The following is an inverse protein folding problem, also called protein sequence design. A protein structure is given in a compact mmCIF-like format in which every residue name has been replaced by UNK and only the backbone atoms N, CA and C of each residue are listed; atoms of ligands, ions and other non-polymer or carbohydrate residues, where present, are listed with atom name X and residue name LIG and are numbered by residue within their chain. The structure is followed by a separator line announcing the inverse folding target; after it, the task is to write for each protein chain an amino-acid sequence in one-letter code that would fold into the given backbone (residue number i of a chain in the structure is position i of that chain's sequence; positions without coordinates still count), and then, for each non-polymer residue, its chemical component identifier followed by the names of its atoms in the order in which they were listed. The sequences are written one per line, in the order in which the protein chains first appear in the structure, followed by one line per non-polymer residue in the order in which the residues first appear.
data_IF_879366780737
#
_entry.id   IF_879366780737
#
_cell.length_a   1.000
_cell.length_b   1.000
_cell.length_c   1.000
_cell.angle_alpha   90.00
_cell.angle_beta   90.00
_cell.angle_gamma   90.00
#
_symmetry.space_group_name_H-M   'P 1'
#
loop_
_entity.id
_entity.type
_entity.pdbx_description
1 polymer ?
#
# COMPACT_ATOMS: atom_id res chain seq x y z
N UNK A 1 4.09 34.36 8.96
CA UNK A 1 4.36 33.66 7.93
C UNK A 1 5.66 32.54 7.96
N UNK A 2 5.38 31.63 9.23
CA UNK A 2 6.30 30.52 8.91
C UNK A 2 6.02 29.43 8.10
N UNK A 3 7.25 29.37 7.37
CA UNK A 3 7.34 28.45 5.81
C UNK A 3 7.51 26.88 7.26
N UNK A 4 6.54 26.19 6.93
CA UNK A 4 6.57 24.88 8.02
C UNK A 4 7.55 24.11 6.62
N UNK A 5 8.23 24.27 6.91
CA UNK A 5 9.57 22.68 6.09
C UNK A 5 9.34 21.85 6.33
N UNK A 6 8.14 20.81 5.53
CA UNK A 6 8.33 19.10 5.63
C UNK A 6 9.85 19.03 5.32
N UNK A 7 10.50 18.78 6.59
CA UNK A 7 11.39 17.57 6.16
C UNK A 7 10.76 16.06 6.12
N UNK A 8 10.64 15.61 5.03
CA UNK A 8 10.44 14.04 4.44
C UNK A 8 11.90 13.75 4.46
N UNK A 9 12.30 13.20 5.92
CA UNK A 9 13.86 12.60 6.02
C UNK A 9 14.09 11.45 5.32
N UNK A 10 15.27 11.20 4.69
CA UNK A 10 16.24 10.06 4.46
C UNK A 10 15.80 8.74 4.81
N UNK A 11 15.47 8.23 3.62
CA UNK A 11 15.28 6.56 3.79
C UNK A 11 16.65 5.93 3.55
N UNK A 12 17.52 6.00 4.48
CA UNK A 12 19.04 5.87 4.76
C UNK A 12 19.17 4.21 4.32
N UNK A 13 20.11 3.65 3.49
CA UNK A 13 20.67 2.33 3.45
C UNK A 13 21.84 2.43 4.09
N UNK A 14 22.26 1.05 4.79
CA UNK A 14 23.73 0.55 5.27
C UNK A 14 23.35 -0.94 5.63
N UNK A 15 24.80 -1.31 5.56
CA UNK A 15 25.78 -1.86 4.93
C UNK A 15 25.81 -3.38 4.71
N UNK A 16 26.61 -3.64 3.84
CA UNK A 16 26.64 -5.03 3.77
C UNK A 16 27.40 -5.99 4.69
N UNK A 17 26.87 -7.07 4.45
CA UNK A 17 27.73 -8.36 5.13
C UNK A 17 28.12 -9.31 4.10
N UNK A 18 29.21 -9.54 3.69
CA UNK A 18 29.81 -10.78 2.84
C UNK A 18 29.95 -12.00 3.65
N UNK A 19 29.59 -13.34 3.09
CA UNK A 19 29.98 -14.38 3.46
C UNK A 19 29.37 -15.83 3.27
N UNK A 20 30.18 -16.41 1.57
CA UNK A 20 29.65 -17.04 1.04
C UNK A 20 30.14 -18.57 1.37
N UNK A 21 29.90 -19.61 0.90
CA UNK A 21 29.52 -20.78 0.92
C UNK A 21 28.87 -21.75 0.08
N UNK A 22 29.35 -22.78 -0.74
CA UNK A 22 28.50 -23.71 -1.47
C UNK A 22 27.96 -24.69 -0.54
N UNK A 23 27.11 -25.69 -1.43
CA UNK A 23 27.18 -26.41 -1.79
C UNK A 23 25.78 -27.75 -2.44
N UNK A 24 25.80 -27.53 -3.77
CA UNK A 24 25.22 -28.80 -4.84
C UNK A 24 23.95 -29.63 -4.39
N UNK A 25 23.65 -29.93 -5.65
CA UNK A 25 22.68 -30.99 -5.94
C UNK A 25 21.68 -31.38 -6.13
N UNK A 26 20.44 -31.73 -7.09
CA UNK A 26 19.03 -32.31 -6.84
C UNK A 26 18.07 -32.07 -8.03
N UNK A 27 18.40 -32.35 -9.43
CA UNK A 27 17.00 -32.62 -10.15
C UNK A 27 16.19 -33.49 -9.57
N UNK A 28 15.25 -33.25 -10.04
CA UNK A 28 14.24 -34.42 -10.04
C UNK A 28 12.99 -33.68 -11.08
N UNK A 29 12.57 -34.38 -12.05
CA UNK A 29 11.20 -34.57 -13.11
C UNK A 29 9.91 -34.91 -12.61
N UNK A 30 8.88 -34.33 -12.65
CA UNK A 30 7.78 -34.75 -12.37
C UNK A 30 6.16 -34.57 -13.41
N UNK A 31 6.00 -34.87 -14.49
CA UNK A 31 5.14 -34.93 -14.96
C UNK A 31 4.16 -34.07 -14.88
N UNK A 32 2.74 -33.60 -15.45
CA UNK A 32 1.74 -33.43 -14.87
C UNK A 32 0.88 -34.48 -16.14
N UNK A 33 -0.64 -34.71 -15.62
CA UNK A 33 -1.68 -35.32 -16.34
C UNK A 33 -2.64 -34.21 -17.04
N UNK A 34 -3.63 -34.36 -18.11
CA UNK A 34 -3.98 -33.46 -18.46
C UNK A 34 -5.16 -33.15 -17.66
N UNK A 35 -6.45 -32.66 -18.48
CA UNK A 35 -8.00 -32.10 -17.95
C UNK A 35 -8.14 -33.25 -19.07
N UNK A 36 -9.50 -33.24 -18.37
CA UNK A 36 -11.02 -33.72 -19.01
C UNK A 36 -11.76 -32.74 -18.61
N UNK A 37 -13.14 -32.46 -19.91
CA UNK A 37 -14.24 -31.83 -19.46
C UNK A 37 -15.06 -32.86 -19.28
N UNK A 38 -16.02 -32.73 -18.52
CA UNK A 38 -17.65 -33.41 -18.19
C UNK A 38 -18.64 -32.65 -17.84
N UNK A 39 -19.25 -32.00 -18.68
CA UNK A 39 -20.80 -31.87 -19.50
C UNK A 39 -21.48 -31.57 -18.00
N UNK A 40 -22.14 -30.54 -18.18
CA UNK A 40 -22.91 -30.69 -16.70
C UNK A 40 -24.69 -30.46 -17.77
N UNK A 41 -25.15 -31.53 -17.14
CA UNK A 41 -26.85 -31.97 -17.36
C UNK A 41 -27.51 -31.61 -16.21
N UNK A 42 -29.17 -31.28 -15.90
CA UNK A 42 -29.61 -30.33 -15.05
C UNK A 42 -30.24 -31.87 -14.18
N UNK A 43 -30.15 -32.20 -13.04
CA UNK A 43 -30.80 -32.88 -12.11
C UNK A 43 -31.91 -31.96 -11.03
N UNK A 44 -33.14 -32.05 -11.89
CA UNK A 44 -34.36 -32.37 -10.76
C UNK A 44 -34.59 -31.99 -9.56
N UNK A 45 -35.72 -31.40 -9.06
CA UNK A 45 -35.56 -31.00 -7.40
C UNK A 45 -36.76 -32.04 -6.89
N UNK A 46 -36.37 -32.73 -6.06
CA UNK A 46 -37.05 -33.26 -5.04
C UNK A 46 -36.83 -32.62 -3.64
N UNK A 47 -38.13 -32.77 -2.66
CA UNK A 47 -37.77 -32.32 -1.52
C UNK A 47 -37.26 -33.11 -0.48
N UNK A 48 -36.32 -33.13 0.25
CA UNK A 48 -36.00 -33.38 1.19
C UNK A 48 -35.78 -32.81 2.37
N UNK A 49 -36.76 -33.18 3.75
CA UNK A 49 -36.65 -32.49 4.81
C UNK A 49 -35.42 -32.89 5.17
N UNK A 50 -34.63 -32.32 5.90
CA UNK A 50 -32.83 -32.41 6.84
C UNK A 50 -33.30 -31.51 6.90
N UNK A 51 -33.63 -31.44 8.91
CA UNK A 51 -33.14 -30.32 10.14
C UNK A 51 -32.20 -29.84 10.03
N UNK A 52 -32.03 -28.49 9.28
CA UNK A 52 -30.96 -27.95 9.86
C UNK A 52 -30.91 -27.39 11.41
N UNK A 53 -30.27 -28.19 12.08
CA UNK A 53 -30.28 -27.78 13.20
C UNK A 53 -28.96 -25.96 13.03
N UNK A 54 -29.66 -25.30 12.71
CA UNK A 54 -28.99 -23.92 12.70
C UNK A 54 -28.18 -23.89 14.14
N UNK A 55 -27.27 -24.04 14.10
CA UNK A 55 -26.24 -23.42 15.22
C UNK A 55 -26.38 -21.91 15.56
N UNK A 56 -26.73 -21.94 16.69
CA UNK A 56 -27.02 -20.03 17.20
C UNK A 56 -25.44 -19.33 16.48
N UNK A 57 -26.12 -18.07 15.68
CA UNK A 57 -25.23 -17.42 15.31
C UNK A 57 -24.48 -15.84 16.10
N UNK A 58 -23.08 -16.28 16.64
CA UNK A 58 -23.14 -15.36 17.02
C UNK A 58 -22.14 -14.02 16.06
N UNK A 59 -22.94 -13.56 15.63
CA UNK A 59 -22.62 -12.06 14.35
C UNK A 59 -23.04 -10.64 14.95
N UNK A 60 -21.89 -9.88 14.09
CA UNK A 60 -21.55 -8.28 14.40
C UNK A 60 -21.40 -7.71 13.39
N UNK A 61 -21.58 -6.42 13.36
CA UNK A 61 -20.60 -5.49 12.52
C UNK A 61 -19.73 -4.51 13.57
N UNK A 62 -18.50 -4.67 12.66
CA UNK A 62 -17.69 -3.67 13.07
C UNK A 62 -17.40 -2.25 12.21
N UNK A 63 -17.52 -1.10 12.64
CA UNK A 63 -17.40 -0.09 11.94
C UNK A 63 -16.28 0.69 13.01
N UNK A 64 -15.30 1.77 12.29
CA UNK A 64 -15.00 2.71 13.30
C UNK A 64 -15.17 4.06 12.60
N UNK A 65 -14.54 5.14 13.54
CA UNK A 65 -14.62 6.49 13.01
C UNK A 65 -13.21 6.97 12.28
N UNK A 66 -13.92 7.03 10.71
CA UNK A 66 -12.87 7.65 9.95
C UNK A 66 -12.79 9.25 9.55
N UNK A 67 -12.22 9.73 9.26
CA UNK A 67 -12.06 11.26 9.42
C UNK A 67 -11.41 11.62 8.03
N UNK A 68 -12.35 11.81 6.88
CA UNK A 68 -12.30 12.08 5.48
C UNK A 68 -11.45 13.70 5.24
N UNK A 69 -10.29 13.59 4.52
CA UNK A 69 -9.28 14.64 4.37
C UNK A 69 -9.87 15.91 2.76
N UNK A 70 -9.94 16.61 3.17
CA UNK A 70 -10.44 17.61 2.22
C UNK A 70 -9.90 18.89 1.74
N UNK A 71 -9.61 20.01 1.08
CA UNK A 71 -8.99 20.72 1.03
C UNK A 71 -9.16 22.11 2.14
N UNK A 72 -10.21 22.00 2.70
CA UNK A 72 -10.29 22.48 4.22
C UNK A 72 -9.96 22.27 5.92
N UNK A 73 -9.08 20.67 5.66
CA UNK A 73 -8.78 19.84 6.42
C UNK A 73 -9.13 18.58 6.57
N UNK A 74 -9.24 18.03 7.59
CA UNK A 74 -9.57 16.63 8.00
C UNK A 74 -11.31 17.01 8.47
N UNK A 75 -12.39 16.32 8.00
CA UNK A 75 -13.53 16.91 8.42
C UNK A 75 -14.55 15.98 9.54
N UNK A 76 -15.51 16.15 10.20
CA UNK A 76 -16.11 15.51 10.92
C UNK A 76 -15.86 13.37 11.14
N UNK A 77 -15.75 13.24 12.49
CA UNK A 77 -15.93 11.72 11.99
C UNK A 77 -16.66 11.27 11.45
N UNK A 78 -16.97 10.27 10.95
CA UNK A 78 -18.23 9.46 10.01
C UNK A 78 -17.71 8.18 10.39
N UNK A 79 -18.32 7.10 10.57
CA UNK A 79 -18.39 5.59 10.65
C UNK A 79 -18.24 5.04 9.45
N UNK A 80 -16.94 3.95 9.49
CA UNK A 80 -16.93 3.00 8.04
C UNK A 80 -16.75 1.78 8.82
N UNK A 81 -17.01 0.83 8.28
CA UNK A 81 -16.93 -0.50 8.29
C UNK A 81 -15.63 -0.76 7.89
N UNK A 82 -15.11 -2.03 9.23
CA UNK A 82 -13.94 -1.94 9.44
C UNK A 82 -13.75 -3.53 8.01
N UNK A 83 -13.38 -3.23 7.02
CA UNK A 83 -13.06 -4.54 6.14
C UNK A 83 -11.90 -5.45 6.09
N UNK A 84 -12.20 -6.87 6.54
CA UNK A 84 -10.81 -7.90 6.59
C UNK A 84 -10.31 -8.20 7.37
N UNK A 85 -10.69 -7.16 8.86
CA UNK A 85 -9.67 -7.55 9.93
C UNK A 85 -10.02 -9.04 10.76
N UNK A 86 -9.62 -9.61 11.37
CA UNK A 86 -9.75 -10.42 12.09
C UNK A 86 -10.22 -9.81 13.27
N UNK A 87 -11.15 -11.04 13.76
CA UNK A 87 -11.72 -10.97 15.15
C UNK A 87 -12.00 -12.32 15.79
N UNK A 88 -11.75 -12.11 16.90
CA UNK A 88 -11.29 -13.50 17.77
C UNK A 88 -12.75 -13.72 18.89
N UNK A 89 -13.47 -14.37 18.58
CA UNK A 89 -14.45 -15.08 19.71
C UNK A 89 -13.37 -15.28 20.96
N UNK A 90 -14.01 -14.51 22.51
CA UNK A 90 -12.96 -14.72 23.72
C UNK A 90 -14.26 -15.53 24.52
N UNK A 91 -14.04 -16.80 24.95
CA UNK A 91 -14.57 -17.17 26.22
C UNK A 91 -13.95 -17.67 27.32
N UNK A 92 -14.47 -17.28 28.67
CA UNK A 92 -13.26 -17.60 29.84
C UNK A 92 -11.71 -17.27 29.33
N UNK A 93 -11.32 -16.03 29.10
CA UNK A 93 -10.30 -15.71 28.82
C UNK A 93 -9.38 -16.53 27.75
N UNK A 94 -9.92 -17.15 26.92
CA UNK A 94 -9.74 -18.12 26.07
C UNK A 94 -10.11 -17.84 24.26
N UNK A 95 -8.99 -17.53 23.48
CA UNK A 95 -9.56 -18.12 22.28
C UNK A 95 -9.90 -18.91 21.71
N UNK A 96 -11.53 -18.85 21.38
CA UNK A 96 -12.61 -20.30 20.79
C UNK A 96 -12.42 -20.24 19.32
N UNK A 97 -12.70 -19.12 19.05
CA UNK A 97 -12.73 -19.02 17.17
C UNK A 97 -12.26 -18.10 16.76
N UNK A 98 -12.11 -17.90 15.25
CA UNK A 98 -11.70 -16.90 14.74
C UNK A 98 -12.52 -16.86 13.44
N UNK A 99 -12.44 -15.45 13.10
CA UNK A 99 -13.09 -14.90 11.61
C UNK A 99 -12.46 -13.64 11.27
N UNK A 100 -12.80 -13.31 9.78
CA UNK A 100 -12.41 -11.90 9.47
C UNK A 100 -13.60 -10.88 9.17
N UNK A 101 -13.56 -9.65 8.87
CA UNK A 101 -14.59 -9.06 8.80
C UNK A 101 -14.57 -8.61 7.66
N UNK A 102 -16.43 -9.07 6.57
CA UNK A 102 -16.46 -9.02 4.91
C UNK A 102 -16.15 -7.40 4.97
N UNK A 103 -16.09 -6.77 3.57
CA UNK A 103 -16.11 -5.68 3.27
C UNK A 103 -17.19 -4.57 3.51
N UNK A 104 -18.26 -5.16 4.00
CA UNK A 104 -19.05 -4.09 4.71
C UNK A 104 -19.00 -4.54 6.61
N UNK A 105 -18.37 -5.13 7.00
CA UNK A 105 -17.38 -5.22 8.45
C UNK A 105 -18.47 -6.34 9.34
N UNK A 106 -19.01 -7.04 8.92
CA UNK A 106 -19.84 -8.24 9.08
C UNK A 106 -18.81 -9.39 9.45
N UNK A 107 -19.16 -10.12 10.87
CA UNK A 107 -18.68 -10.88 11.02
C UNK A 107 -19.55 -12.01 11.71
N UNK A 108 -19.16 -13.16 11.32
CA UNK A 108 -19.94 -14.08 12.17
C UNK A 108 -18.66 -15.48 12.53
N UNK A 109 -18.86 -16.09 13.52
CA UNK A 109 -19.33 -17.58 14.16
C UNK A 109 -19.75 -18.48 14.78
N UNK A 110 -19.46 -19.57 13.66
CA UNK A 110 -20.58 -21.06 13.90
C UNK A 110 -20.41 -21.54 15.45
N UNK A 111 -20.68 -20.96 16.47
CA UNK A 111 -20.38 -21.20 17.59
C UNK A 111 -21.16 -20.65 18.76
N UNK A 112 -21.87 -21.42 19.72
CA UNK A 112 -22.38 -20.92 20.63
C UNK A 112 -21.66 -21.37 22.00
N UNK A 113 -20.65 -20.88 22.09
CA UNK A 113 -19.48 -20.86 23.45
C UNK A 113 -20.57 -20.73 24.82
N UNK A 114 -20.39 -21.81 25.22
CA UNK A 114 -21.01 -22.06 27.06
C UNK A 114 -20.59 -20.67 27.82
N UNK A 115 -20.61 -19.54 28.16
CA UNK A 115 -20.24 -18.32 29.13
C UNK A 115 -20.42 -17.11 28.80
N UNK A 116 -19.68 -16.39 29.37
CA UNK A 116 -19.89 -14.99 29.16
C UNK A 116 -18.69 -14.97 28.10
N UNK A 117 -19.11 -14.15 26.67
CA UNK A 117 -18.64 -14.44 25.49
C UNK A 117 -18.45 -12.96 25.30
N UNK A 118 -16.79 -12.52 24.77
CA UNK A 118 -16.87 -11.01 24.05
C UNK A 118 -16.29 -11.38 22.86
N UNK A 119 -16.16 -10.85 21.99
CA UNK A 119 -15.28 -10.64 20.69
C UNK A 119 -13.79 -9.21 20.85
N UNK A 120 -12.96 -9.87 20.04
CA UNK A 120 -11.69 -8.69 20.06
C UNK A 120 -11.82 -8.37 18.34
N UNK A 121 -11.13 -7.23 18.08
CA UNK A 121 -11.26 -7.14 16.35
C UNK A 121 -9.75 -6.66 16.51
N UNK A 122 -8.55 -7.44 15.83
CA UNK A 122 -7.42 -6.85 15.84
C UNK A 122 -7.25 -6.09 14.51
N UNK A 123 -6.55 -4.97 14.84
CA UNK A 123 -5.62 -3.81 13.66
C UNK A 123 -4.85 -5.28 12.71
N UNK A 124 -5.07 -5.78 12.11
CA UNK A 124 -4.67 -7.10 11.58
C UNK A 124 -5.12 -7.37 10.35
N UNK A 125 -4.71 -7.86 9.04
CA UNK A 125 -5.42 -8.24 8.47
C UNK A 125 -4.50 -9.54 7.98
N UNK A 126 -5.37 -11.18 7.24
CA UNK A 126 -4.40 -12.37 6.77
C UNK A 126 -4.04 -11.80 5.08
N UNK A 127 -4.54 -11.22 4.81
CA UNK A 127 -4.77 -11.22 3.13
C UNK A 127 -5.02 -9.66 2.59
N UNK A 128 -4.71 -8.65 2.42
CA UNK A 128 -2.89 -8.65 2.71
C UNK A 128 -2.58 -8.68 3.77
N UNK A 129 -1.82 -9.40 4.35
CA UNK A 129 -0.57 -9.72 5.85
C UNK A 129 -0.39 -8.40 6.07
N UNK A 130 -1.01 -7.65 7.21
CA UNK A 130 -0.54 -6.49 7.52
C UNK A 130 -1.29 -6.13 9.19
N UNK A 131 -0.50 -5.53 10.12
CA UNK A 131 -1.09 -5.29 10.99
C UNK A 131 -0.58 -4.05 11.79
N UNK A 132 -1.49 -3.07 12.51
CA UNK A 132 -1.02 -1.93 13.02
C UNK A 132 -0.74 -2.32 14.26
N UNK A 133 0.59 -1.97 14.34
CA UNK A 133 0.66 -2.04 15.67
C UNK A 133 1.64 -0.48 17.05
N UNK A 134 1.55 -0.51 18.05
CA UNK A 134 2.27 0.68 18.93
C UNK A 134 3.52 0.86 18.74
N UNK A 135 4.63 1.66 18.97
CA UNK A 135 6.02 1.31 18.56
C UNK A 135 6.61 0.55 19.48
N UNK A 136 5.83 -0.20 20.75
CA UNK A 136 6.69 -1.44 21.44
C UNK A 136 6.51 -2.67 20.43
N UNK A 137 5.47 -2.56 19.32
CA UNK A 137 5.30 -4.18 18.28
C UNK A 137 4.04 -4.60 19.25
N UNK A 138 3.15 -3.74 19.65
CA UNK A 138 2.04 -4.40 20.21
C UNK A 138 1.10 -4.07 19.10
N UNK A 139 0.20 -4.99 18.69
CA UNK A 139 -0.78 -4.65 17.58
C UNK A 139 -1.78 -4.86 18.80
N UNK A 140 -2.84 -2.92 17.76
CA UNK A 140 -4.02 -3.01 18.69
C UNK A 140 -5.29 -3.90 18.13
N UNK A 141 -5.58 -4.06 19.84
CA UNK A 141 -7.00 -5.37 19.58
C UNK A 141 -8.14 -4.21 20.40
N UNK A 142 -9.39 -4.18 19.88
CA UNK A 142 -10.92 -3.50 20.18
C UNK A 142 -11.33 -4.69 20.82
N UNK A 143 -11.41 -4.53 22.16
CA UNK A 143 -12.42 -5.51 23.07
C UNK A 143 -14.15 -5.52 23.37
N UNK A 144 -14.55 -5.97 22.66
CA UNK A 144 -16.61 -5.21 23.31
C UNK A 144 -17.13 -6.79 23.38
N UNK A 145 -18.71 -6.95 23.51
CA UNK A 145 -19.59 -7.68 23.64
C UNK A 145 -19.63 -8.05 21.95
N UNK A 146 -20.41 -9.78 21.77
CA UNK A 146 -20.76 -10.03 20.49
C UNK A 146 -21.97 -9.18 19.92
N UNK A 147 -21.96 -8.89 18.77
CA UNK A 147 -23.07 -7.54 18.03
C UNK A 147 -21.92 -6.54 17.31
N UNK A 148 -22.91 -5.12 17.14
CA UNK A 148 -22.19 -4.42 16.70
C UNK A 148 -21.03 -3.59 17.62
N UNK A 149 -20.24 -3.26 17.01
CA UNK A 149 -18.78 -2.72 17.55
C UNK A 149 -18.19 -1.48 16.77
N UNK A 150 -18.42 0.03 17.28
CA UNK A 150 -18.57 0.84 16.74
C UNK A 150 -16.95 1.82 17.63
N UNK A 151 -15.53 1.64 17.10
CA UNK A 151 -14.53 2.35 17.45
C UNK A 151 -14.50 3.70 17.15
N UNK A 152 -14.52 4.62 18.09
CA UNK A 152 -14.60 5.67 18.03
C UNK A 152 -13.05 6.13 17.90
N UNK A 153 -12.71 7.71 17.50
CA UNK A 153 -11.89 8.36 17.76
C UNK A 153 -11.13 8.14 18.79
N UNK A 154 -11.80 8.93 20.22
CA UNK A 154 -10.86 8.64 21.54
C UNK A 154 -10.27 7.11 22.07
N UNK A 155 -11.04 6.14 21.27
CA UNK A 155 -10.81 4.25 21.59
C UNK A 155 -9.89 4.17 20.08
N UNK A 156 -8.82 5.18 19.78
CA UNK A 156 -7.57 4.48 18.57
C UNK A 156 -8.27 4.38 17.41
N UNK A 157 -9.37 4.52 16.72
CA UNK A 157 -10.37 4.33 15.31
C UNK A 157 -9.05 4.56 14.39
N UNK A 158 -7.63 5.48 14.26
CA UNK A 158 -6.93 5.38 13.85
C UNK A 158 -6.28 4.29 13.40
N UNK A 159 -6.11 3.53 14.11
CA UNK A 159 -5.48 2.00 13.85
C UNK A 159 -5.95 1.44 12.76
N UNK A 160 -7.74 1.32 12.87
CA UNK A 160 -8.64 0.79 11.83
C UNK A 160 -8.26 1.93 10.29
N UNK A 161 -7.99 2.90 10.50
CA UNK A 161 -8.10 3.75 9.38
C UNK A 161 -6.93 3.46 8.87
N UNK A 162 -5.51 3.24 9.07
CA UNK A 162 -4.55 2.67 8.64
C UNK A 162 -4.29 1.11 8.08
N UNK A 163 -4.97 0.14 9.11
CA UNK A 163 -5.18 -0.96 8.45
C UNK A 163 -6.22 -1.13 6.93
N UNK A 164 -7.17 -0.24 7.02
CA UNK A 164 -8.16 -0.07 5.80
C UNK A 164 -7.73 0.77 4.68
N UNK A 165 -6.68 1.51 4.62
CA UNK A 165 -6.12 2.54 3.82
C UNK A 165 -5.00 2.04 3.20
N UNK A 166 -4.56 0.50 3.43
CA UNK A 166 -3.37 0.14 3.75
C UNK A 166 -3.68 -0.92 2.84
N UNK A 167 -4.70 -2.02 3.38
CA UNK A 167 -5.33 -2.91 2.61
C UNK A 167 -5.68 -2.49 1.35
N UNK A 168 -6.63 -1.31 1.07
CA UNK A 168 -6.98 -0.76 -0.36
C UNK A 168 -6.51 -0.73 -1.16
N UNK A 169 -5.24 -0.23 -0.29
CA UNK A 169 -3.77 0.38 -1.37
C UNK A 169 -3.11 -0.86 -2.07
N UNK A 170 -2.64 -1.82 -1.16
CA UNK A 170 -2.16 -3.36 -1.34
C UNK A 170 -3.09 -4.21 -2.47
N UNK A 171 -4.79 -3.64 -2.19
CA UNK A 171 -5.89 -5.21 -3.37
C UNK A 171 -5.12 -4.60 -4.65
N UNK A 172 -5.43 -2.48 -4.34
CA UNK A 172 -5.10 -1.97 -5.87
C UNK A 172 -3.81 -2.02 -6.66
N UNK A 173 -2.79 -2.50 -5.71
CA UNK A 173 -1.55 -2.78 -6.15
C UNK A 173 -1.74 -4.61 -6.79
N UNK A 174 -1.85 -5.47 -6.33
CA UNK A 174 -2.16 -6.50 -6.88
C UNK A 174 -2.79 -6.54 -7.91
N UNK A 175 -4.03 -5.76 -7.99
CA UNK A 175 -4.74 -5.59 -9.46
C UNK A 175 -3.33 -5.24 -10.72
N UNK A 176 -3.07 -4.05 -10.50
CA UNK A 176 -2.31 -3.46 -11.22
C UNK A 176 -0.92 -3.47 -11.76
N UNK A 177 -0.29 -4.85 -10.43
CA UNK A 177 0.76 -5.24 -10.96
C UNK A 177 0.48 -6.64 -11.32
N UNK A 178 -1.00 -7.23 -11.59
CA UNK A 178 -1.03 -8.63 -11.91
C UNK A 178 -0.51 -9.58 -11.31
N UNK A 179 -0.50 -9.34 -10.12
CA UNK A 179 0.21 -10.28 -8.66
C UNK A 179 -1.05 -11.38 -8.61
N UNK A 180 -0.18 -12.25 -8.05
CA UNK A 180 -0.59 -13.47 -8.10
C UNK A 180 -0.54 -14.53 -6.60
N UNK A 181 0.91 -13.79 -6.05
CA UNK A 181 1.55 -13.91 -4.95
C UNK A 181 0.76 -13.34 -3.79
N UNK A 182 0.71 -13.11 -2.53
CA UNK A 182 0.97 -12.33 -1.67
C UNK A 182 1.74 -11.53 -1.33
N UNK A 183 1.59 -10.39 -1.31
CA UNK A 183 2.94 -9.21 -0.91
C UNK A 183 3.05 -9.88 0.46
N UNK A 184 4.55 -9.37 0.43
CA UNK A 184 5.25 -9.63 1.57
C UNK A 184 4.53 -9.07 3.14
N UNK A 185 4.74 -9.85 4.30
CA UNK A 185 4.16 -9.01 5.50
C UNK A 185 4.07 -7.09 5.19
N UNK A 186 3.56 -6.50 5.95
CA UNK A 186 3.51 -4.87 6.19
C UNK A 186 2.80 -5.01 7.54
N UNK A 187 4.25 -3.67 8.49
CA UNK A 187 3.84 -3.38 9.51
C UNK A 187 3.65 -1.93 9.57
N UNK A 188 3.11 -1.45 10.43
CA UNK A 188 2.51 -0.36 10.41
C UNK A 188 2.72 0.42 11.87
N UNK A 189 3.43 0.59 12.14
CA UNK A 189 3.69 1.29 13.50
C UNK A 189 3.35 2.79 13.74
N UNK A 190 2.27 2.97 14.36
CA UNK A 190 1.81 3.89 15.31
C UNK A 190 1.05 4.36 16.47
N UNK A 191 1.58 5.39 16.94
CA UNK A 191 0.69 5.79 18.41
C UNK A 191 -0.20 7.19 18.14
N UNK A 192 -1.28 7.36 18.65
CA UNK A 192 -1.72 8.38 19.13
C UNK A 192 -0.72 9.59 20.17
N UNK A 193 -0.49 10.97 19.41
CA UNK A 193 0.30 11.40 20.27
C UNK A 193 1.51 11.77 20.25
N UNK A 194 1.86 10.97 19.28
CA UNK A 194 3.44 10.41 19.15
C UNK A 194 3.97 11.00 18.01
N UNK A 195 4.73 11.44 17.77
CA UNK A 195 6.20 12.23 16.69
C UNK A 195 6.81 11.19 16.36
N UNK A 196 7.10 10.65 14.98
CA UNK A 196 7.86 10.46 14.44
C UNK A 196 9.09 11.67 14.04
N UNK A 197 10.83 11.02 14.16
CA UNK A 197 11.27 11.50 13.66
C UNK A 197 11.52 11.85 12.09
N UNK A 198 11.21 12.86 11.72
CA UNK A 198 10.95 13.47 10.41
C UNK A 198 9.58 13.44 9.39
N UNK A 199 8.74 13.12 10.39
CA UNK A 199 7.11 13.05 9.90
C UNK A 199 7.37 11.55 9.51
N UNK A 200 5.80 11.35 9.04
CA UNK A 200 4.91 9.77 8.18
C UNK A 200 6.43 9.34 7.96
N UNK A 201 6.84 8.66 7.68
CA UNK A 201 7.88 7.63 6.54
C UNK A 201 8.06 6.41 6.52
N UNK A 202 8.28 5.74 5.81
CA UNK A 202 8.81 4.20 5.17
C UNK A 202 10.40 4.23 5.96
N UNK A 203 10.37 3.05 6.41
CA UNK A 203 11.88 3.27 7.18
C UNK A 203 12.58 2.13 6.36
N UNK A 204 12.36 0.71 6.24
CA UNK A 204 12.90 -0.25 5.39
C UNK A 204 12.33 -1.21 5.61
N UNK A 205 12.32 -2.11 4.50
CA UNK A 205 11.48 -3.75 4.93
C UNK A 205 10.36 -3.57 4.38
N UNK A 206 9.36 -4.24 5.62
CA UNK A 206 8.40 -4.41 5.88
C UNK A 206 7.49 -3.16 6.40
N UNK A 207 7.84 -2.31 7.22
CA UNK A 207 8.12 -0.89 8.24
C UNK A 207 7.05 0.08 7.67
N UNK A 208 6.40 0.27 7.94
CA UNK A 208 5.60 1.82 8.08
C UNK A 208 6.13 2.35 9.22
N UNK A 209 6.19 3.83 9.30
CA UNK A 209 6.29 4.35 10.66
C UNK A 209 5.43 5.96 10.60
N UNK A 210 4.23 5.73 10.82
CA UNK A 210 3.28 6.86 11.14
C UNK A 210 2.67 7.81 11.88
N UNK A 211 3.19 9.30 11.51
CA UNK A 211 3.20 10.59 12.75
C UNK A 211 1.79 10.23 13.47
N UNK A 212 2.04 10.02 14.73
CA UNK A 212 0.34 10.67 15.16
C UNK A 212 0.44 11.38 16.23
N UNK A 213 0.93 12.65 15.70
CA UNK A 213 1.28 13.85 16.44
C UNK A 213 -0.13 14.91 16.83
N UNK A 214 0.21 15.12 18.04
CA UNK A 214 -0.87 16.13 18.69
C UNK A 214 -1.79 17.57 17.51
N UNK A 215 -1.02 17.49 16.59
CA UNK A 215 -1.41 18.40 15.62
C UNK A 215 -1.66 17.93 14.33
N UNK A 216 -0.93 16.93 14.09
CA UNK A 216 -1.00 16.01 12.26
C UNK A 216 -0.75 15.07 12.89
N UNK A 217 -1.89 14.39 12.25
CA UNK A 217 -2.57 12.86 12.44
C UNK A 217 -2.90 12.08 10.78
N UNK A 218 -1.73 11.69 10.35
CA UNK A 218 -1.03 11.06 9.35
C UNK A 218 -2.73 9.47 9.60
N UNK A 219 -2.39 9.47 10.42
CA UNK A 219 -3.41 8.24 10.44
C UNK A 219 -4.42 8.61 9.13
N UNK A 220 -5.11 9.30 9.10
CA UNK A 220 -6.07 9.97 8.29
C UNK A 220 -5.67 10.33 6.81
N UNK A 221 -4.79 10.73 6.65
CA UNK A 221 -4.36 11.67 5.30
C UNK A 221 -4.10 10.13 4.65
N UNK A 222 -5.09 9.79 3.90
CA UNK A 222 -5.31 8.91 3.00
C UNK A 222 -4.10 8.83 2.17
N UNK A 223 -3.65 10.12 1.01
CA UNK A 223 -2.61 10.72 0.36
C UNK A 223 -1.34 9.98 0.66
N UNK A 224 -1.08 10.47 2.35
CA UNK A 224 0.24 10.23 2.85
C UNK A 224 0.50 8.88 2.98
N UNK A 225 -0.54 8.45 3.53
CA UNK A 225 -0.23 6.79 3.86
C UNK A 225 -0.38 5.99 2.30
N UNK A 226 -1.07 5.82 1.55
CA UNK A 226 -0.94 5.51 0.55
C UNK A 226 0.57 5.77 -0.92
N UNK A 227 1.41 6.98 -0.19
CA UNK A 227 2.51 7.38 -0.61
C UNK A 227 3.41 6.20 0.15
N UNK A 228 3.74 6.28 1.23
CA UNK A 228 4.33 5.84 2.27
C UNK A 228 4.89 3.93 1.66
N UNK A 229 3.25 3.63 1.27
CA UNK A 229 2.69 1.99 0.83
C UNK A 229 3.39 2.33 -0.63
N UNK A 230 3.69 3.10 -1.24
CA UNK A 230 4.11 3.28 -2.53
C UNK A 230 5.70 3.03 -2.51
N UNK A 231 6.64 3.90 -1.30
CA UNK A 231 8.18 3.26 -0.95
C UNK A 231 7.59 1.64 -1.04
N UNK A 232 6.98 0.88 0.52
CA UNK A 232 6.81 -0.63 0.71
C UNK A 232 7.14 -1.32 -0.77
N UNK A 233 5.95 -0.62 -1.82
CA UNK A 233 5.77 -1.41 -3.14
C UNK A 233 7.24 -1.10 -4.10
N UNK A 234 8.24 -0.30 -3.99
CA UNK A 234 9.17 -0.21 -4.56
C UNK A 234 10.53 -0.89 -4.07
N UNK A 235 10.04 -0.85 -2.30
CA UNK A 235 11.13 -2.27 -2.03
C UNK A 235 10.97 -3.45 -2.68
N UNK A 236 9.41 -4.07 -2.58
CA UNK A 236 8.60 -5.48 -3.08
C UNK A 236 9.37 -5.42 -4.35
N UNK A 237 9.54 -4.38 -5.65
CA UNK A 237 9.57 -4.81 -6.76
C UNK A 237 10.72 -4.34 -7.35
N UNK A 238 12.07 -3.58 -6.43
CA UNK A 238 13.36 -2.90 -6.10
C UNK A 238 13.05 -2.35 -7.87
N UNK A 239 11.98 -1.28 -8.06
CA UNK A 239 12.40 -0.36 -9.16
C UNK A 239 12.91 0.86 -8.73
N UNK A 240 13.86 1.45 -7.56
CA UNK A 240 14.07 2.72 -6.97
C UNK A 240 15.70 2.26 -6.57
N UNK A 241 16.37 3.30 -6.68
CA UNK A 241 17.33 3.34 -6.25
C UNK A 241 18.05 4.67 -5.40
N UNK A 242 17.65 4.35 -4.30
CA UNK A 242 17.93 5.73 -3.51
C UNK A 242 19.71 6.22 -3.50
N UNK A 243 19.92 7.47 -3.71
CA UNK A 243 21.11 7.71 -3.43
C UNK A 243 21.37 8.44 -1.76
N UNK A 244 22.15 8.32 -1.19
CA UNK A 244 22.63 8.82 0.22
C UNK A 244 22.60 10.42 -0.02
N UNK A 245 22.04 11.54 1.00
CA UNK A 245 22.23 12.48 1.65
C UNK A 245 21.52 13.52 0.91
N UNK A 246 20.41 13.64 0.10
CA UNK A 246 19.61 14.65 0.21
C UNK A 246 18.25 14.35 0.61
N UNK A 247 17.70 15.63 1.07
CA UNK A 247 16.30 16.16 1.55
C UNK A 247 15.42 16.02 0.61
N UNK A 248 14.37 15.87 0.74
CA UNK A 248 12.86 15.80 -0.35
C UNK A 248 11.88 16.82 0.40
N UNK A 249 11.45 18.00 -0.40
CA UNK A 249 10.42 18.64 -0.32
C UNK A 249 9.75 19.70 -1.62
N UNK A 250 9.55 18.90 -2.55
CA UNK A 250 9.20 18.93 -3.63
C UNK A 250 10.36 20.05 -4.79
N UNK A 251 11.07 20.63 -4.03
CA UNK A 251 12.62 20.86 -4.56
C UNK A 251 13.21 19.84 -5.89
N UNK A 252 14.00 20.68 -6.68
CA UNK A 252 14.99 20.28 -7.88
C UNK A 252 15.84 18.95 -7.22
N UNK A 253 15.81 17.96 -6.95
CA UNK A 253 16.40 17.04 -6.27
C UNK A 253 17.10 15.84 -7.28
N UNK A 254 18.12 15.24 -7.07
CA UNK A 254 19.10 13.81 -7.91
C UNK A 254 17.21 13.08 -8.56
N UNK A 255 17.90 12.56 -9.70
CA UNK A 255 16.55 12.42 -10.84
C UNK A 255 15.74 10.47 -10.53
N UNK A 256 16.87 10.33 -9.26
CA UNK A 256 16.22 8.92 -9.17
C UNK A 256 15.84 9.38 -7.93
N UNK A 257 16.14 10.09 -6.93
CA UNK A 257 15.52 10.33 -5.97
C UNK A 257 14.04 11.11 -6.04
N UNK A 258 14.02 11.83 -6.94
CA UNK A 258 12.54 12.93 -7.19
C UNK A 258 11.72 11.55 -7.94
N UNK A 259 12.72 10.61 -8.33
CA UNK A 259 11.85 9.36 -8.93
C UNK A 259 11.51 8.04 -8.00
N UNK A 260 12.02 8.16 -6.67
CA UNK A 260 11.81 7.74 -5.87
C UNK A 260 10.18 7.83 -4.80
N UNK A 261 10.46 9.37 -4.91
CA UNK A 261 9.19 9.99 -4.30
C UNK A 261 7.99 10.57 -5.12
N UNK A 262 8.06 10.44 -6.41
CA UNK A 262 7.14 11.01 -7.72
C UNK A 262 6.57 10.07 -7.28
N UNK A 263 6.95 8.71 -7.82
CA UNK A 263 6.02 7.48 -8.06
C UNK A 263 5.05 7.23 -6.90
N UNK A 264 5.92 6.99 -5.49
CA UNK A 264 4.37 7.10 -4.74
C UNK A 264 3.46 7.63 -4.74
N UNK A 265 3.63 9.43 -4.64
CA UNK A 265 2.47 10.51 -4.89
C UNK A 265 2.09 10.25 -5.85
N UNK A 266 2.26 9.82 -7.65
CA UNK A 266 1.39 9.24 -8.50
C UNK A 266 0.82 7.82 -7.88
N UNK A 267 1.37 7.02 -7.60
CA UNK A 267 0.46 5.46 -7.05
C UNK A 267 -0.41 5.83 -5.77
N UNK A 268 -0.43 6.93 -4.85
CA UNK A 268 -1.81 7.62 -3.70
C UNK A 268 -2.81 7.95 -4.84
N UNK A 269 -2.20 8.85 -5.48
CA UNK A 269 -3.50 9.45 -6.44
C UNK A 269 -4.14 8.10 -7.74
N UNK A 270 -3.35 7.12 -8.43
CA UNK A 270 -3.91 6.22 -8.70
C UNK A 270 -4.93 5.09 -8.30
N UNK A 271 -4.38 4.87 -6.89
CA UNK A 271 -5.13 3.68 -5.96
C UNK A 271 -6.47 4.41 -5.43
N UNK A 272 -6.10 5.63 -5.26
CA UNK A 272 -7.55 6.52 -4.81
C UNK A 272 -8.17 7.01 -6.09
N UNK A 273 -8.13 6.97 -7.47
CA UNK A 273 -8.74 7.38 -8.48
C UNK A 273 -9.24 8.75 -8.32
N UNK A 274 -8.12 9.86 -7.75
CA UNK A 274 -8.09 11.14 -7.70
C UNK A 274 -6.92 11.89 -7.46
N UNK A 275 -6.79 12.87 -8.11
CA UNK A 275 -5.41 13.50 -8.52
C UNK A 275 -5.20 14.11 -6.94
N UNK A 276 -5.98 14.34 -5.92
CA UNK A 276 -5.53 15.26 -4.95
C UNK A 276 -4.59 14.74 -4.09
N UNK A 277 -3.70 15.37 -3.97
CA UNK A 277 -2.47 15.09 -2.93
C UNK A 277 -2.28 16.49 -2.01
N UNK A 278 -3.15 15.22 -0.72
CA UNK A 278 -3.41 16.68 0.51
C UNK A 278 -2.57 15.47 1.90
N UNK A 279 -2.09 16.70 3.00
CA UNK A 279 -1.72 16.13 4.27
C UNK A 279 -2.51 17.74 4.93
N UNK A 280 -2.74 17.42 5.93
CA UNK A 280 -3.47 17.80 7.24
C UNK A 280 -2.44 18.28 7.88
N UNK A 281 -2.44 19.57 8.99
CA UNK A 281 -1.75 19.86 9.95
C UNK A 281 -2.30 20.99 10.63
N UNK A 282 -2.85 20.89 12.19
CA UNK A 282 -3.58 21.51 12.72
C UNK A 282 -5.26 21.83 12.62
N UNK A 283 -5.26 20.51 12.00
CA UNK A 283 -6.97 20.30 11.58
C UNK A 283 -7.08 21.62 9.94
N UNK A 284 -5.85 22.00 9.38
CA UNK A 284 -6.48 22.50 7.88
C UNK A 284 -5.31 21.79 7.32
N UNK A 285 -5.54 21.67 5.80
CA UNK A 285 -5.09 21.38 5.11
C UNK A 285 -3.65 22.10 4.77
N UNK A 286 -2.59 21.35 5.14
CA UNK A 286 -0.96 21.86 4.93
C UNK A 286 -0.64 21.80 3.40
N UNK A 287 -1.13 20.62 2.84
CA UNK A 287 -0.11 20.60 1.20
C UNK A 287 -1.57 20.83 0.37
N UNK A 288 -2.05 21.12 -0.57
CA UNK A 288 -3.16 21.13 -1.31
C UNK A 288 -2.86 20.64 -2.72
N UNK A 289 -2.62 19.89 -3.54
CA UNK A 289 -1.95 19.75 -4.57
C UNK A 289 -3.02 18.85 -5.48
N UNK A 290 -3.49 19.57 -7.16
CA UNK A 290 -4.41 18.74 -8.46
C UNK A 290 -3.05 17.73 -8.92
N UNK A 291 -2.56 16.56 -8.86
CA UNK A 291 -1.30 16.31 -9.86
C UNK A 291 -1.84 16.51 -11.32
N UNK A 292 -3.06 16.19 -11.32
CA UNK A 292 -3.96 16.21 -12.75
C UNK A 292 -3.69 18.17 -13.35
N UNK A 293 -3.68 18.70 -12.28
CA UNK A 293 -3.77 20.38 -12.85
C UNK A 293 -2.67 21.36 -12.85
N UNK A 294 -1.03 20.64 -12.04
CA UNK A 294 -0.33 20.97 -11.54
C UNK A 294 0.05 22.11 -12.62
N UNK A 295 0.57 23.25 -12.27
CA UNK A 295 0.98 24.51 -13.19
C UNK A 295 2.00 24.60 -14.24
N UNK A 296 1.95 24.62 -15.15
CA UNK A 296 3.91 24.52 -16.56
C UNK A 296 4.57 25.46 -16.02
N UNK A 297 4.92 26.19 -14.61
CA UNK A 297 5.74 26.49 -14.12
C UNK A 297 6.71 26.19 -13.13
N UNK A 298 8.02 26.59 -12.61
CA UNK A 298 8.49 26.35 -11.33
C UNK A 298 9.09 25.01 -11.05
N UNK A 299 8.60 24.53 -9.86
CA UNK A 299 8.79 23.05 -9.67
C UNK A 299 8.59 22.08 -10.49
N UNK A 300 7.37 21.94 -11.50
CA UNK A 300 6.64 20.98 -12.07
C UNK A 300 6.84 21.15 -13.38
N UNK A 301 8.15 21.48 -13.84
CA UNK A 301 8.88 21.72 -15.31
C UNK A 301 10.04 21.15 -15.01
N UNK A 302 10.71 20.87 -16.43
CA UNK A 302 12.33 20.58 -16.49
C UNK A 302 12.79 21.93 -16.99
N UNK A 303 14.21 21.67 -17.77
CA UNK A 303 14.67 22.45 -18.51
C UNK A 303 15.25 22.24 -19.51
N UNK A 304 14.75 22.42 -20.84
CA UNK A 304 14.78 22.34 -22.43
C UNK A 304 16.50 21.72 -22.79
N UNK A 305 16.78 23.00 -22.05
CA UNK A 305 18.37 23.01 -22.65
C UNK A 305 19.33 22.40 -21.40
N UNK A 306 18.73 21.62 -20.41
CA UNK A 306 19.71 20.73 -19.54
C UNK A 306 19.66 19.15 -20.36
N UNK A 307 20.79 18.36 -19.86
CA UNK A 307 20.42 16.83 -19.84
C UNK A 307 19.25 16.20 -19.48
N UNK A 308 18.68 15.08 -20.13
CA UNK A 308 17.56 14.11 -19.33
C UNK A 308 17.79 13.64 -18.12
N UNK A 309 19.33 13.49 -17.11
CA UNK A 309 19.36 13.37 -16.12
C UNK A 309 19.70 14.88 -15.24
N UNK A 310 19.41 15.66 -15.43
CA UNK A 310 18.61 17.00 -14.94
C UNK A 310 18.24 16.90 -13.23
N UNK A 311 18.55 17.44 -12.66
CA UNK A 311 18.03 17.56 -10.72
C UNK A 311 15.98 17.60 -11.42
N UNK A 312 15.43 16.97 -10.51
CA UNK A 312 13.88 17.33 -11.30
C UNK A 312 13.15 17.15 -9.81
N UNK A 313 12.12 18.41 -9.49
CA UNK A 313 10.69 17.92 -8.92
C UNK A 313 10.77 16.21 -8.68
N UNK A 314 10.01 15.80 -7.46
CA UNK A 314 8.95 14.84 -7.27
C UNK A 314 7.83 15.54 -8.07
N UNK A 315 6.94 16.38 -7.65
CA UNK A 315 6.22 16.80 -8.40
C UNK A 315 5.92 16.67 -9.89
N UNK A 316 7.17 17.10 -10.49
CA UNK A 316 6.98 16.81 -12.28
C UNK A 316 6.42 15.25 -12.67
N UNK A 317 7.30 14.43 -12.20
CA UNK A 317 6.90 13.12 -11.85
C UNK A 317 5.57 12.48 -11.97
N UNK A 318 5.06 13.19 -10.77
CA UNK A 318 3.62 12.74 -10.06
C UNK A 318 2.82 12.84 -11.00
N UNK A 319 3.16 14.27 -11.55
CA UNK A 319 1.93 14.92 -12.46
C UNK A 319 2.06 14.47 -13.48
N UNK A 320 3.36 14.38 -14.16
CA UNK A 320 2.96 13.08 -15.53
C UNK A 320 2.88 12.39 -15.66
N UNK A 321 3.15 11.47 -14.33
CA UNK A 321 2.92 9.35 -14.83
C UNK A 321 1.49 10.05 -14.48
N UNK A 322 0.34 10.76 -13.17
CA UNK A 322 -0.83 10.85 -13.50
C UNK A 322 -1.14 11.22 -14.45
N UNK A 323 -1.03 12.18 -15.18
CA UNK A 323 -1.63 12.69 -16.57
C UNK A 323 -1.60 11.54 -17.68
N UNK A 324 -0.11 11.12 -17.60
CA UNK A 324 -0.32 10.06 -18.83
C UNK A 324 -1.57 8.47 -18.16
N UNK A 325 -1.62 7.94 -17.28
CA UNK A 325 -2.59 7.36 -16.26
C UNK A 325 -3.65 7.58 -16.66
N UNK A 326 -4.49 9.40 -16.70
CA UNK A 326 -5.74 9.84 -16.67
C UNK A 326 -6.02 9.78 -18.35
N UNK A 327 -4.84 9.92 -19.65
CA UNK A 327 -5.17 10.45 -20.85
C UNK A 327 -6.17 9.51 -21.92
N UNK A 328 -6.83 8.25 -21.28
CA UNK A 328 -7.23 7.22 -21.94
C UNK A 328 -8.09 6.30 -20.75
N UNK A 329 -8.32 5.33 -21.75
CA UNK A 329 -8.85 3.71 -20.96
C UNK A 329 -8.05 3.62 -19.66
N UNK A 330 -8.82 3.83 -18.61
CA UNK A 330 -8.06 3.36 -17.31
C UNK A 330 -7.60 2.11 -17.33
N UNK A 331 -8.35 0.58 -18.10
CA UNK A 331 -7.38 -0.41 -17.60
C UNK A 331 -6.41 -0.66 -18.40
N UNK A 332 -6.59 -0.01 -19.94
CA UNK A 332 -5.20 0.09 -20.69
C UNK A 332 -4.22 1.06 -19.98
N UNK A 333 -4.34 2.18 -19.44
CA UNK A 333 -3.85 3.25 -18.92
C UNK A 333 -2.81 2.51 -17.72
N UNK A 334 -3.53 1.91 -16.74
CA UNK A 334 -3.29 1.22 -15.77
C UNK A 334 -2.21 -0.34 -16.03
N UNK A 335 -2.67 -0.91 -17.12
CA UNK A 335 -1.43 -2.14 -17.57
C UNK A 335 0.11 -1.14 -17.88
N UNK A 336 -0.09 -0.33 -18.88
CA UNK A 336 0.20 0.58 -19.49
C UNK A 336 1.94 1.22 -18.57
N UNK A 337 0.79 1.79 -17.09
CA UNK A 337 1.62 2.54 -16.40
C UNK A 337 2.22 1.90 -15.42
N UNK A 338 2.02 0.36 -15.02
CA UNK A 338 2.90 -0.40 -14.10
C UNK A 338 3.68 -1.24 -14.51
N UNK A 339 3.37 -2.06 -15.84
CA UNK A 339 4.44 -2.87 -16.73
C UNK A 339 5.71 -2.56 -16.61
N UNK A 340 6.23 -0.83 -16.87
CA UNK A 340 7.63 -0.82 -17.04
C UNK A 340 8.07 -1.17 -15.87
N UNK A 341 7.34 -1.11 -14.23
CA UNK A 341 8.06 -0.94 -13.27
C UNK A 341 8.57 -2.68 -13.01
N UNK A 342 8.18 -3.60 -13.80
CA UNK A 342 8.30 -5.23 -13.36
C UNK A 342 8.96 -5.97 -14.86
N UNK A 343 8.77 -5.40 -16.07
CA UNK A 343 9.28 -5.72 -17.57
C UNK A 343 10.26 -4.61 -17.88
N UNK A 344 10.74 -3.62 -17.37
CA UNK A 344 11.84 -2.88 -17.72
C UNK A 344 12.84 -2.21 -16.50
N UNK A 345 12.31 -2.20 -15.65
CA UNK A 345 13.10 -1.35 -14.34
C UNK A 345 14.08 -2.39 -13.05
N UNK A 346 13.82 -3.68 -13.87
CA UNK A 346 14.35 -4.68 -13.12
C UNK A 346 15.99 -4.67 -13.52
N UNK A 347 16.24 -4.22 -14.98
CA UNK A 347 17.93 -3.88 -14.87
C UNK A 347 18.41 -2.60 -14.80
N UNK A 348 19.25 -2.67 -13.95
CA UNK A 348 19.57 -1.24 -13.66
C UNK A 348 21.14 -0.40 -14.54
N UNK A 349 21.50 -1.69 -15.41
CA UNK A 349 22.63 -1.62 -16.27
C UNK A 349 22.44 -0.88 -17.38
N UNK A 350 21.32 -0.19 -18.09
CA UNK A 350 21.30 0.41 -19.12
C UNK A 350 20.29 1.93 -18.70
N UNK A 351 21.24 3.30 -18.54
CA UNK A 351 20.83 4.24 -18.28
C UNK A 351 20.75 5.04 -19.69
N UNK A 352 19.98 6.05 -20.12
CA UNK A 352 20.16 7.13 -20.84
C UNK A 352 19.89 8.57 -19.98
N UNK A 353 19.64 8.74 -19.04
CA UNK A 353 18.95 9.53 -18.15
C UNK A 353 20.38 9.56 -16.30
N UNK A 354 20.32 9.76 -15.62
CA UNK A 354 21.40 9.53 -14.66
C UNK A 354 21.32 8.06 -14.14
N UNK A 355 22.66 7.56 -13.97
CA UNK A 355 23.00 6.37 -13.39
C UNK A 355 22.12 5.64 -12.37
N UNK A 356 20.99 4.69 -12.48
CA UNK A 356 20.22 4.23 -11.32
C UNK A 356 18.91 4.18 -12.28
N UNK A 357 18.01 3.60 -11.62
CA UNK A 357 16.51 3.67 -12.18
C UNK A 357 15.68 5.16 -11.80
N UNK A 358 15.18 5.84 -13.07
CA UNK A 358 15.02 7.11 -12.90
C UNK A 358 13.63 7.32 -13.52
N UNK A 359 13.20 8.56 -13.99
CA UNK A 359 12.01 8.93 -14.49
C UNK A 359 12.26 8.52 -16.20
N UNK A 360 13.30 8.67 -16.55
CA UNK A 360 13.62 8.46 -18.09
C UNK A 360 13.62 6.81 -18.28
N UNK A 361 14.10 6.07 -17.26
CA UNK A 361 13.84 4.59 -17.49
C UNK A 361 12.46 4.09 -17.78
N UNK A 362 11.41 4.96 -16.77
CA UNK A 362 10.06 4.71 -16.63
C UNK A 362 9.19 5.00 -17.65
N UNK A 363 10.11 5.97 -18.38
CA UNK A 363 9.43 6.69 -20.04
C UNK A 363 9.91 5.51 -21.35
N UNK A 364 11.17 4.91 -20.76
CA UNK A 364 11.98 4.05 -22.04
C UNK A 364 10.96 2.64 -21.85
N UNK A 365 10.87 1.98 -20.60
CA UNK A 365 10.03 0.98 -20.58
C UNK A 365 8.54 1.38 -21.17
N UNK A 366 7.68 2.46 -20.42
CA UNK A 366 6.70 2.86 -20.86
C UNK A 366 6.43 2.61 -22.32
N UNK A 367 7.44 2.96 -23.39
CA UNK A 367 7.58 2.75 -24.77
C UNK A 367 7.63 1.80 -24.99
N UNK A 368 8.61 1.20 -24.78
CA UNK A 368 8.94 -0.24 -25.26
C UNK A 368 8.18 -1.35 -25.11
N UNK A 369 7.21 -1.39 -23.70
CA UNK A 369 6.66 -2.61 -23.20
C UNK A 369 5.19 -2.00 -23.86
N UNK A 370 4.64 -1.01 -24.02
CA UNK A 370 4.04 -0.59 -24.64
C UNK A 370 3.83 -0.33 -26.52
N UNK A 371 4.61 -0.71 -27.54
CA UNK A 371 5.30 -0.97 -28.59
C UNK A 371 4.54 0.44 -28.82
N UNK A 372 5.44 1.69 -28.63
CA UNK A 372 5.18 3.00 -28.61
C UNK A 372 4.00 3.87 -28.08
N UNK A 373 3.28 3.51 -28.02
CA UNK A 373 1.87 4.18 -27.29
C UNK A 373 2.09 5.14 -26.30
N UNK A 374 0.98 6.34 -26.66
CA UNK A 374 0.85 7.36 -25.72
C UNK A 374 2.11 8.24 -26.45
N UNK A 375 3.04 8.02 -27.59
CA UNK A 375 4.40 8.82 -27.93
C UNK A 375 3.91 10.34 -28.26
N UNK A 376 3.23 10.42 -28.66
CA UNK A 376 2.58 11.66 -29.01
C UNK A 376 1.94 12.55 -27.40
N UNK A 377 1.49 11.65 -26.89
CA UNK A 377 1.04 12.68 -25.65
C UNK A 377 2.55 13.03 -24.40
N UNK A 378 3.46 11.56 -24.35
CA UNK A 378 4.65 12.41 -24.00
C UNK A 378 5.28 13.28 -24.66
N UNK A 379 5.61 13.52 -26.00
CA UNK A 379 6.17 14.79 -26.53
C UNK A 379 5.56 15.66 -26.48
N UNK A 380 3.73 15.83 -25.99
CA UNK A 380 3.26 16.99 -26.03
C UNK A 380 3.40 17.21 -24.56
N UNK A 381 2.75 16.35 -23.69
CA UNK A 381 3.00 16.85 -21.65
C UNK A 381 4.39 16.72 -21.44
N UNK A 382 5.31 15.94 -21.31
CA UNK A 382 6.54 15.97 -21.18
C UNK A 382 7.49 16.76 -21.38
N UNK A 383 7.38 16.70 -22.75
CA UNK A 383 8.72 17.17 -23.49
C UNK A 383 7.95 18.88 -23.68
N UNK A 384 7.19 19.01 -24.27
CA UNK A 384 6.52 20.37 -24.29
C UNK A 384 6.41 21.36 -23.43
N UNK A 385 4.94 21.10 -22.67
CA UNK A 385 4.54 21.46 -21.75
C UNK A 385 5.14 21.39 -19.82
N UNK A 386 6.15 20.41 -19.78
CA UNK A 386 6.73 20.16 -18.64
C UNK A 386 8.34 20.31 -18.99
N UNK A 387 8.39 20.68 -20.43
CA UNK A 387 9.66 21.28 -20.67
C UNK A 387 11.10 20.14 -20.13
N UNK A 388 10.63 18.43 -20.14
CA UNK A 388 11.91 17.75 -19.91
C UNK A 388 12.55 17.35 -20.93
N UNK A 389 14.29 17.36 -21.33
CA UNK A 389 14.08 17.16 -23.03
C UNK A 389 14.20 15.71 -22.95
N UNK A 390 13.62 14.56 -23.10
CA UNK A 390 13.29 13.39 -23.08
C UNK A 390 13.02 13.40 -24.87
N UNK A 391 13.93 12.42 -25.47
CA UNK A 391 14.03 12.43 -26.70
C UNK A 391 13.22 11.73 -27.14
N UNK A 392 12.45 10.74 -26.95
CA UNK A 392 11.20 9.70 -27.07
C UNK A 392 11.60 8.93 -28.18
N UNK A 393 12.98 8.09 -27.90
CA UNK A 393 14.15 7.54 -28.62
C UNK A 393 14.79 6.56 -27.95
N UNK A 394 14.00 5.86 -26.95
CA UNK A 394 14.08 4.78 -26.51
C UNK A 394 15.02 3.41 -27.41
N UNK A 395 15.61 2.38 -26.85
CA UNK A 395 16.43 1.40 -27.92
C UNK A 395 16.11 0.13 -27.08
N UNK A 396 14.94 -0.46 -27.92
CA UNK A 396 14.22 -1.90 -27.68
C UNK A 396 14.42 -3.45 -28.50
N UNK A 397 14.58 -4.37 -27.95
CA UNK A 397 14.33 -5.01 -26.26
C UNK A 397 15.01 -4.47 -25.94
N UNK A 398 15.21 -4.36 -24.31
CA UNK A 398 16.22 -3.75 -23.12
C UNK A 398 16.69 -5.31 -23.34
N UNK A 399 17.69 -5.44 -22.79
CA UNK A 399 18.48 -6.70 -22.55
C UNK A 399 18.35 -7.56 -20.80
N UNK A 400 16.95 -8.11 -20.30
CA UNK A 400 16.59 -8.67 -19.08
C UNK A 400 16.09 -9.47 -19.38
N UNK A 401 16.04 -10.40 -17.95
CA UNK A 401 15.05 -11.81 -17.43
C UNK A 401 14.25 -11.37 -16.89
N UNK A 402 12.74 -11.42 -16.81
CA UNK A 402 11.93 -11.26 -16.25
C UNK A 402 12.01 -11.77 -14.77
N UNK A 403 11.55 -10.78 -13.92
CA UNK A 403 11.80 -11.33 -12.24
C UNK A 403 10.99 -12.79 -12.38
N UNK A 404 11.70 -13.44 -11.25
CA UNK A 404 11.07 -14.27 -10.45
C UNK A 404 10.33 -13.46 -9.30
N UNK A 405 9.07 -13.59 -8.88
CA UNK A 405 8.41 -12.99 -8.19
C UNK A 405 9.18 -13.75 -6.49
N UNK A 406 9.34 -12.65 -5.99
CA UNK A 406 9.87 -12.87 -4.84
C UNK A 406 8.96 -13.37 -3.34
N UNK A 407 8.72 -14.63 -3.43
CA UNK A 407 7.87 -15.97 -2.88
C UNK A 407 8.28 -15.75 -1.15
N UNK A 408 7.64 -15.02 -0.07
CA UNK A 408 8.37 -15.38 1.16
C UNK A 408 7.47 -16.16 1.69
N UNK A 409 8.18 -16.69 2.63
CA UNK A 409 7.45 -17.98 3.66
C UNK A 409 6.11 -17.93 3.96
N UNK A 410 4.92 -18.51 3.47
CA UNK A 410 3.61 -18.46 4.38
C UNK A 410 3.43 -18.34 5.84
N UNK A 411 2.65 -17.57 5.92
CA UNK A 411 2.11 -17.48 7.72
C UNK A 411 1.98 -18.66 8.60
N UNK A 412 2.67 -18.33 9.35
CA UNK A 412 3.02 -19.41 10.46
C UNK A 412 1.62 -19.97 11.32
N UNK A 413 1.20 -21.56 10.67
CA UNK A 413 -0.24 -22.15 11.37
C UNK A 413 0.16 -22.09 12.70
N UNK A 414 -0.97 -21.37 13.45
CA UNK A 414 -1.34 -21.35 14.74
C UNK A 414 -2.22 -22.82 15.30
N UNK A 415 -1.76 -23.09 16.94
CA UNK A 415 -2.35 -24.19 17.45
C UNK A 415 -3.48 -23.39 18.97
N UNK A 416 -4.71 -24.43 18.59
CA UNK A 416 -5.29 -23.60 20.26
C UNK A 416 -4.57 -23.98 21.38
N UNK A 417 -5.09 -22.87 21.97
CA UNK A 417 -4.52 -22.79 23.61
C UNK A 417 -3.73 -21.95 24.31
N UNK A 418 -3.17 -20.96 23.47
CA UNK A 418 -2.23 -20.09 23.97
C UNK A 418 -2.16 -18.44 24.20
N UNK A 419 -1.79 -18.07 24.76
CA UNK A 419 -1.77 -16.70 25.11
C UNK A 419 -2.14 -15.58 23.79
N UNK A 420 -3.19 -14.92 23.49
CA UNK A 420 -3.93 -14.10 22.53
C UNK A 420 -2.52 -13.36 22.32
N UNK A 421 -2.52 -13.85 20.98
CA UNK A 421 -1.16 -13.24 20.23
C UNK A 421 -2.04 -12.85 18.61
N UNK A 422 -1.24 -12.26 17.50
CA UNK A 422 -1.86 -12.15 16.58
C UNK A 422 -1.58 -12.96 15.45
N UNK A 423 -1.82 -12.83 14.48
CA UNK A 423 -1.24 -13.98 13.68
C UNK A 423 0.37 -14.50 13.65
N UNK A 424 0.87 -13.52 14.00
CA UNK A 424 2.50 -13.70 13.58
C UNK A 424 3.28 -13.58 15.05
N UNK A 425 2.12 -13.74 16.20
CA UNK A 425 2.26 -14.62 17.42
C UNK A 425 3.22 -13.06 18.41
N UNK A 426 2.83 -11.89 17.61
CA UNK A 426 2.96 -10.36 18.47
C UNK A 426 1.99 -10.27 19.52
N UNK A 427 2.78 -9.51 20.79
CA UNK A 427 1.73 -9.23 21.99
C UNK A 427 0.73 -8.19 21.32
N UNK A 428 -0.21 -7.85 21.97
CA UNK A 428 -1.68 -7.29 22.10
C UNK A 428 -2.09 -6.04 23.13
N UNK A 429 -2.08 -4.80 22.27
CA UNK A 429 -2.47 -3.42 23.14
C UNK A 429 -4.18 -3.51 23.20
N UNK A 430 -4.41 -4.21 24.19
CA UNK A 430 -6.09 -4.65 24.41
C UNK A 430 -6.90 -3.01 24.97
N UNK A 431 -7.68 -2.54 23.82
CA UNK A 431 -8.54 -1.30 24.01
C UNK A 431 -9.94 -1.97 24.50
N UNK A 432 -10.87 -1.93 25.62
CA UNK A 432 -11.76 -2.05 26.48
C UNK A 432 -12.61 -0.63 25.12
N UNK A 433 -13.93 -1.50 24.75
CA UNK A 433 -14.99 -0.41 23.86
C UNK A 433 -16.00 -0.18 24.74
N UNK A 434 -16.31 0.41 25.78
CA UNK A 434 -17.99 0.66 26.60
C UNK A 434 -19.17 0.78 25.65
N UNK A 435 -19.87 0.27 26.13
CA UNK A 435 -21.17 0.24 25.36
C UNK A 435 -21.84 1.85 25.36
#
# INVERSE_FOLDING_TARGET
MALSLLLLAHCDGSPGLDGGAETDAGSVDAALPDAALLDAGPLDAGPDAGMDAAGSLSSGVVTYDRRPISSAGLGAATPDPVGGATVVLIADGLEVARAQTDADGRYSFVEEPSGEVQVRVLADSARPPIAVTDFAGNVYAFSGGVGALHITEPDFAGALALLDTQRDGLRFAAEAFSRAAEFPPLEIRWERGRTTPGGTSYATGDELWILGGPTDTDEYDTPVLLHELGHYLQWVYEFSDVPDGDPHAGADTDPRLAWNEGWPSFFSAAARGDGSYRDSVGGVTAIDLDLGSLPFSGEYVGRASAPMSQRLSEWLIAGSLYHLYTSGDLTTQRARSFAPLTQWLDDPGHDRGAFGRDFVDFLDGYLCVSSGADRARIEQHVVRDRRFPYDLSPTCPKPGTPRLEQSIDPPRVFLPGTVLRDQRGRSLRVIQIAR
#
